data_IF_920571764524
#
_entry.id   IF_920571764524
#
_cell.length_a   1.000
_cell.length_b   1.000
_cell.length_c   1.000
_cell.angle_alpha   90.00
_cell.angle_beta   90.00
_cell.angle_gamma   90.00
#
_symmetry.space_group_name_H-M   'P 1'
#
loop_
_entity.id
_entity.type
_entity.pdbx_description
1 polymer ?
#
# COMPACT_ATOMS: atom_id res chain seq x y z
N UNK A 1 -20.26 -0.11 -10.72
CA UNK A 1 -21.24 0.15 -11.34
C UNK A 1 -22.23 1.65 -11.07
N UNK A 2 -21.89 1.76 -9.94
CA UNK A 2 -22.51 3.09 -9.15
C UNK A 2 -22.10 4.37 -9.74
N UNK A 3 -21.68 4.44 -11.13
CA UNK A 3 -21.45 5.74 -11.44
C UNK A 3 -21.91 5.83 -13.11
N UNK A 4 -22.55 4.78 -13.45
CA UNK A 4 -23.52 4.74 -15.16
C UNK A 4 -24.40 5.25 -14.94
N UNK A 5 -24.52 6.56 -15.64
CA UNK A 5 -25.69 7.39 -15.64
C UNK A 5 -26.90 6.85 -16.76
N UNK A 6 -26.83 6.53 -18.32
CA UNK A 6 -27.51 5.53 -18.99
C UNK A 6 -26.08 4.75 -19.65
N UNK A 7 -26.75 3.79 -20.17
CA UNK A 7 -26.45 2.43 -21.44
C UNK A 7 -26.76 2.71 -22.38
N UNK A 8 -27.15 2.75 -23.62
CA UNK A 8 -27.41 2.41 -25.09
C UNK A 8 -26.60 1.10 -25.95
N UNK A 9 -27.67 0.46 -26.48
CA UNK A 9 -27.22 -0.19 -27.30
C UNK A 9 -26.71 0.31 -28.61
N UNK A 10 -25.34 0.36 -29.09
CA UNK A 10 -25.54 0.58 -31.08
C UNK A 10 -25.25 -0.49 -31.45
N UNK A 11 -26.11 0.21 -33.03
CA UNK A 11 -26.26 -1.27 -34.23
C UNK A 11 -24.44 -1.34 -34.66
N UNK A 12 -23.72 -0.17 -34.37
CA UNK A 12 -22.22 -0.39 -34.54
C UNK A 12 -21.47 -1.66 -34.12
N UNK A 13 -20.54 -2.32 -35.08
CA UNK A 13 -19.97 -3.44 -34.67
C UNK A 13 -18.82 -2.79 -33.79
N UNK A 14 -17.72 -3.26 -33.04
CA UNK A 14 -16.47 -3.24 -32.57
C UNK A 14 -15.64 -3.56 -33.25
N UNK A 15 -14.87 -3.60 -33.99
CA UNK A 15 -13.95 -4.27 -34.62
C UNK A 15 -12.39 -4.16 -33.55
N UNK A 16 -11.60 -5.84 -33.06
CA UNK A 16 -10.57 -5.27 -32.38
C UNK A 16 -9.53 -5.65 -33.19
N UNK A 17 -8.44 -4.38 -32.81
CA UNK A 17 -7.25 -4.43 -34.15
C UNK A 17 -6.30 -5.53 -33.87
N UNK A 18 -6.29 -5.59 -35.22
CA UNK A 18 -5.21 -7.29 -35.27
C UNK A 18 -3.88 -7.03 -34.59
N UNK A 19 -3.19 -5.98 -34.52
CA UNK A 19 -2.27 -5.36 -33.82
C UNK A 19 -2.55 -5.73 -32.30
N UNK A 20 -3.82 -5.39 -31.55
CA UNK A 20 -3.90 -5.44 -30.67
C UNK A 20 -3.74 -6.83 -29.24
N UNK A 21 -2.43 -6.36 -29.04
CA UNK A 21 -1.80 -7.49 -27.84
C UNK A 21 -1.85 -6.93 -26.47
N UNK A 22 -3.08 -7.68 -25.43
CA UNK A 22 -3.69 -7.40 -24.66
C UNK A 22 -2.31 -7.52 -23.60
N UNK A 23 -1.59 -8.70 -23.92
CA UNK A 23 -0.26 -8.66 -23.16
C UNK A 23 0.22 -7.47 -23.03
N UNK A 24 0.78 -6.91 -24.23
CA UNK A 24 1.71 -5.30 -24.16
C UNK A 24 0.68 -4.12 -23.57
N UNK A 25 -0.46 -4.38 -23.91
CA UNK A 25 -0.98 -3.12 -23.07
C UNK A 25 -1.51 -3.31 -21.62
N UNK A 26 -1.31 -4.86 -21.08
CA UNK A 26 -1.43 -4.92 -19.39
C UNK A 26 0.27 -4.84 -19.22
N UNK A 27 1.34 -4.68 -20.15
CA UNK A 27 2.58 -4.70 -19.40
C UNK A 27 3.05 -3.17 -19.66
N UNK A 28 2.32 -2.26 -20.58
CA UNK A 28 2.46 -0.72 -20.25
C UNK A 28 1.67 -0.13 -19.45
N UNK A 29 0.15 -0.37 -19.42
CA UNK A 29 -0.38 -0.19 -18.36
C UNK A 29 -0.32 -0.30 -17.06
N UNK A 30 0.45 -1.36 -17.03
CA UNK A 30 0.52 -2.06 -15.67
C UNK A 30 1.49 -1.81 -15.16
N UNK A 31 2.57 -0.89 -15.66
CA UNK A 31 3.47 -0.13 -15.08
C UNK A 31 3.47 0.72 -13.93
N UNK A 32 2.48 -0.37 -12.88
CA UNK A 32 2.47 0.48 -11.81
C UNK A 32 4.26 0.22 -10.97
N UNK A 33 4.87 1.48 -11.44
CA UNK A 33 6.36 1.99 -10.57
C UNK A 33 6.23 1.78 -9.59
N UNK A 34 5.97 1.03 -8.20
CA UNK A 34 5.68 1.77 -7.30
C UNK A 34 6.67 3.07 -6.29
N UNK A 35 5.75 4.15 -6.82
CA UNK A 35 6.18 5.49 -6.87
C UNK A 35 7.01 5.66 -5.14
N UNK A 36 6.67 4.61 -4.03
CA UNK A 36 6.31 4.80 -2.52
C UNK A 36 7.62 3.50 -2.49
N UNK A 37 8.88 4.15 -1.98
CA UNK A 37 9.65 2.58 -1.13
C UNK A 37 9.35 2.78 0.38
N UNK A 38 8.47 1.96 1.09
CA UNK A 38 8.50 2.27 2.26
C UNK A 38 9.56 1.14 3.06
N UNK A 39 9.78 1.80 4.25
CA UNK A 39 10.80 1.63 5.67
C UNK A 39 9.87 1.18 6.64
N UNK A 40 9.83 0.22 7.31
CA UNK A 40 9.25 0.48 8.75
C UNK A 40 10.12 -0.61 9.80
N UNK A 41 10.19 0.01 11.12
CA UNK A 41 10.74 -0.81 11.96
C UNK A 41 9.04 -1.60 12.79
N UNK A 42 9.22 -2.65 13.02
CA UNK A 42 8.22 -3.38 13.98
C UNK A 42 8.95 -4.57 14.75
N UNK A 43 8.25 -4.97 15.87
CA UNK A 43 8.42 -5.66 17.05
C UNK A 43 8.36 -7.00 16.51
N UNK A 44 9.55 -7.60 17.38
CA UNK A 44 9.72 -9.14 16.96
C UNK A 44 8.20 -9.90 16.42
N UNK A 45 6.86 -10.04 17.51
CA UNK A 45 6.35 -10.61 16.84
C UNK A 45 5.15 -10.25 15.86
N UNK A 46 5.25 -8.96 15.36
CA UNK A 46 4.60 -8.62 14.09
C UNK A 46 5.59 -8.67 13.10
N UNK A 47 7.17 -8.79 13.16
CA UNK A 47 7.99 -9.46 12.07
C UNK A 47 7.19 -10.71 11.58
N UNK A 48 7.31 -11.50 12.62
CA UNK A 48 6.88 -12.91 12.73
C UNK A 48 5.78 -13.17 11.83
N UNK A 49 4.49 -12.31 12.37
CA UNK A 49 3.06 -12.01 11.71
C UNK A 49 3.02 -11.56 10.13
N UNK A 50 4.13 -10.79 10.12
CA UNK A 50 4.41 -10.04 8.80
C UNK A 50 4.69 -10.62 7.95
N UNK A 51 5.51 -11.16 8.52
CA UNK A 51 6.71 -12.60 7.15
C UNK A 51 5.47 -13.56 6.87
N UNK A 52 5.09 -13.86 7.74
CA UNK A 52 3.61 -15.12 7.72
C UNK A 52 2.67 -14.35 6.49
N UNK A 53 2.03 -13.50 6.69
CA UNK A 53 0.86 -12.80 6.09
C UNK A 53 1.41 -12.27 4.35
N UNK A 54 2.41 -11.74 4.16
CA UNK A 54 2.90 -10.48 3.77
C UNK A 54 4.38 -10.60 2.62
N UNK A 55 5.19 -11.68 3.51
CA UNK A 55 6.74 -12.72 2.51
C UNK A 55 7.00 -12.92 1.78
N UNK A 56 5.47 -12.66 0.78
CA UNK A 56 5.60 -12.96 -0.79
C UNK A 56 5.84 -11.56 -1.67
N UNK A 57 5.43 -10.12 -0.87
CA UNK A 57 5.90 -8.76 -1.29
C UNK A 57 6.49 -8.31 -0.46
N UNK A 58 6.46 -8.43 0.85
CA UNK A 58 7.46 -7.30 1.86
C UNK A 58 8.61 -8.34 1.95
N UNK A 59 9.81 -7.55 2.01
CA UNK A 59 11.08 -7.97 2.39
C UNK A 59 11.00 -7.43 4.34
N UNK A 60 11.50 -8.63 5.16
CA UNK A 60 11.63 -8.46 6.15
C UNK A 60 12.95 -9.23 6.91
N UNK A 61 13.60 -7.91 7.22
CA UNK A 61 14.78 -8.16 7.59
C UNK A 61 15.36 -8.27 8.84
N UNK A 62 15.55 -8.89 9.38
CA UNK A 62 16.10 -8.74 10.92
C UNK A 62 17.32 -7.88 10.63
N UNK A 63 17.52 -7.32 11.94
CA UNK A 63 18.44 -6.23 12.18
C UNK A 63 19.06 -5.72 13.39
N UNK A 64 20.22 -6.40 14.09
CA UNK A 64 20.79 -6.17 14.89
C UNK A 64 20.99 -4.55 15.79
N UNK A 65 20.45 -3.42 14.78
CA UNK A 65 20.24 -2.11 15.70
C UNK A 65 18.64 -1.48 16.02
N UNK A 66 18.02 -2.80 16.09
CA UNK A 66 16.07 -2.46 16.46
C UNK A 66 16.10 -3.97 17.28
N UNK A 67 15.22 -3.89 18.15
CA UNK A 67 14.52 -4.55 18.66
C UNK A 67 13.15 -5.48 18.12
N UNK A 68 13.45 -5.77 17.11
CA UNK A 68 12.81 -6.31 16.11
C UNK A 68 13.18 -5.98 15.19
N UNK A 69 12.75 -6.23 13.60
CA UNK A 69 12.80 -6.15 12.20
C UNK A 69 12.26 -4.81 11.19
N UNK A 70 13.28 -5.09 10.34
CA UNK A 70 12.89 -3.59 9.25
C UNK A 70 12.38 -4.34 8.13
N UNK A 71 11.17 -3.76 7.83
CA UNK A 71 9.88 -4.10 6.78
C UNK A 71 10.34 -3.42 5.58
N UNK A 72 10.27 -3.57 4.33
CA UNK A 72 10.69 -2.92 3.22
C UNK A 72 9.25 -3.74 1.85
N UNK A 73 8.81 -2.58 1.41
CA UNK A 73 7.87 -3.03 0.40
C UNK A 73 7.76 -1.88 -0.50
N UNK A 74 7.19 -1.62 -1.40
CA UNK A 74 6.79 -1.09 -2.40
C UNK A 74 5.25 -0.59 -2.78
N UNK A 75 4.99 0.44 -2.88
CA UNK A 75 3.52 0.67 -3.17
C UNK A 75 3.19 2.22 -3.70
N UNK A 76 2.12 2.03 -4.65
CA UNK A 76 1.55 2.95 -5.80
C UNK A 76 0.87 3.66 -5.02
N UNK A 77 0.32 3.20 -3.84
CA UNK A 77 -0.87 3.88 -2.89
C UNK A 77 -0.52 4.52 -1.73
N UNK A 78 -0.30 5.68 -1.27
CA UNK A 78 0.51 5.85 0.02
C UNK A 78 -0.35 5.83 0.94
N UNK A 79 -2.12 6.13 0.46
CA UNK A 79 -2.77 5.94 1.50
C UNK A 79 -3.19 4.65 2.13
N UNK A 80 -3.00 3.75 1.07
CA UNK A 80 -3.04 2.51 1.71
C UNK A 80 -1.92 2.24 2.46
N UNK A 81 -0.38 1.99 2.47
CA UNK A 81 0.51 2.13 2.90
C UNK A 81 0.17 2.91 4.90
N UNK A 82 -0.36 4.16 4.38
CA UNK A 82 -0.66 4.89 5.97
C UNK A 82 -1.84 3.81 6.85
N UNK A 83 -3.09 3.33 5.80
CA UNK A 83 -3.75 2.57 6.77
C UNK A 83 -3.27 1.46 7.47
N UNK A 84 -2.61 0.55 6.57
CA UNK A 84 -1.85 -0.57 6.92
C UNK A 84 -1.14 -0.51 7.98
N UNK A 85 0.15 0.42 8.08
CA UNK A 85 0.60 0.52 9.26
C UNK A 85 0.05 0.99 10.37
N UNK A 86 -0.97 1.75 10.54
CA UNK A 86 -2.02 2.02 11.54
C UNK A 86 -2.82 1.06 12.05
N UNK A 87 -3.07 -0.12 11.06
CA UNK A 87 -3.31 -1.15 11.66
C UNK A 87 -2.43 -2.32 12.78
N UNK A 88 -1.01 -1.94 12.21
CA UNK A 88 -0.42 -2.41 13.17
C UNK A 88 -0.03 -2.21 14.45
N UNK A 89 -0.88 -0.57 14.27
CA UNK A 89 -0.61 -0.25 15.88
C UNK A 89 0.45 0.20 16.47
N UNK A 90 0.74 0.03 17.90
CA UNK A 90 2.22 0.84 18.26
C UNK A 90 3.32 -0.09 18.23
N UNK A 91 3.20 -1.32 17.76
CA UNK A 91 4.18 -1.87 17.11
C UNK A 91 5.03 -1.91 16.05
N UNK A 92 4.54 -0.82 15.55
CA UNK A 92 5.19 -0.01 14.07
C UNK A 92 5.58 1.06 14.09
N UNK A 93 6.41 1.25 13.42
CA UNK A 93 7.47 2.80 13.50
C UNK A 93 7.87 3.00 12.05
N UNK A 94 7.02 3.93 11.21
CA UNK A 94 7.53 4.23 9.84
C UNK A 94 8.80 5.07 10.15
N UNK A 95 9.85 4.98 9.52
CA UNK A 95 11.42 5.49 8.76
C UNK A 95 11.40 6.05 7.79
N UNK A 96 10.86 5.18 6.79
CA UNK A 96 10.74 6.05 5.19
C UNK A 96 10.35 5.81 4.16
N UNK A 97 9.23 6.77 3.37
CA UNK A 97 9.76 8.01 3.38
C UNK A 97 9.03 9.03 4.17
N UNK A 98 9.71 10.24 4.27
CA UNK A 98 9.69 11.63 5.17
C UNK A 98 7.93 11.90 4.74
N UNK A 99 7.02 11.92 3.71
CA UNK A 99 5.96 12.07 3.20
C UNK A 99 4.93 10.98 3.94
N UNK A 100 4.91 9.55 3.94
CA UNK A 100 4.45 8.81 4.75
C UNK A 100 4.69 8.83 5.92
N UNK A 101 5.60 8.89 6.80
CA UNK A 101 5.90 9.36 7.80
C UNK A 101 4.91 10.32 8.66
N UNK A 102 4.42 11.51 7.61
CA UNK A 102 4.45 12.39 8.65
C UNK A 102 2.22 12.03 8.21
N UNK A 103 1.75 11.80 7.20
CA UNK A 103 0.53 11.57 7.52
C UNK A 103 0.20 10.14 8.04
N UNK A 104 1.02 9.19 8.38
CA UNK A 104 0.56 8.55 9.71
C UNK A 104 0.73 9.35 11.28
N UNK A 105 1.98 10.06 11.15
CA UNK A 105 1.57 10.86 12.52
C UNK A 105 0.34 11.61 12.49
N UNK A 106 -0.30 12.70 11.76
CA UNK A 106 -1.34 13.29 11.29
C UNK A 106 -2.52 12.49 11.80
N UNK A 107 -2.51 11.05 10.78
CA UNK A 107 -3.66 10.13 11.23
C UNK A 107 -3.55 9.56 12.83
N UNK A 108 -2.71 9.49 13.33
CA UNK A 108 -2.42 8.87 14.16
C UNK A 108 -2.82 10.20 15.15
N UNK A 109 -2.17 11.16 14.88
CA UNK A 109 -3.28 12.35 16.00
C UNK A 109 -4.55 12.66 16.12
N UNK A 110 -5.50 12.46 14.89
CA UNK A 110 -6.46 12.40 14.29
C UNK A 110 -7.18 11.45 15.46
N UNK A 111 -6.85 10.68 15.60
CA UNK A 111 -7.46 9.33 16.01
C UNK A 111 -7.58 9.48 17.84
N UNK A 112 -6.02 10.08 18.32
CA UNK A 112 -5.88 10.41 19.13
C UNK A 112 -6.91 11.72 20.35
N UNK A 113 -7.39 12.69 19.39
CA UNK A 113 -8.05 13.88 19.56
C UNK A 113 -9.33 13.10 19.52
N UNK A 114 -9.94 12.17 19.26
CA UNK A 114 -11.60 12.02 18.79
C UNK A 114 -11.85 10.84 20.39
N UNK A 115 -10.53 10.85 21.07
CA UNK A 115 -10.44 9.91 22.49
C UNK A 115 -10.57 10.65 23.51
N UNK A 116 -9.83 11.91 23.04
CA UNK A 116 -9.26 13.35 24.36
C UNK A 116 -10.66 14.02 24.34
N UNK A 117 -11.73 13.73 23.81
CA UNK A 117 -12.87 14.44 24.06
C UNK A 117 -14.10 13.78 24.60
N UNK A 118 -13.43 12.93 25.23
CA UNK A 118 -14.53 11.73 26.26
C UNK A 118 -13.55 12.53 28.48
#
# INVERSE_FOLDING_TARGET
VDRIRRAERLDERFEMPTDFSVRDYLHRSMRFEPTHHVVLEVDSRTAARVREQHGRWMEVVEDDSVDGALVRFATANPDWAVGWVLSLGPAARVLEPPEIVERVRMAAKGILQRYEGE
#
